data_IF_435626745524
#
_entry.id   IF_435626745524
#
_cell.length_a   1.000
_cell.length_b   1.000
_cell.length_c   1.000
_cell.angle_alpha   90.00
_cell.angle_beta   90.00
_cell.angle_gamma   90.00
#
_symmetry.space_group_name_H-M   'P 1'
#
loop_
_entity.id
_entity.type
_entity.pdbx_description
1 polymer ?
#
# COMPACT_ATOMS: atom_id res chain seq x y z
N UNK A 1 -1.54 -16.29 5.55
CA UNK A 1 -2.10 -15.46 5.61
C UNK A 1 -2.32 -14.65 4.29
N UNK A 2 -3.32 -14.97 2.88
CA UNK A 2 -3.33 -14.19 2.28
C UNK A 2 -3.81 -13.10 1.76
N UNK A 3 -4.07 -11.86 2.77
CA UNK A 3 -3.94 -10.65 2.71
C UNK A 3 -3.41 -9.68 2.17
N UNK A 4 -1.98 -10.25 2.33
CA UNK A 4 -0.92 -8.69 2.21
C UNK A 4 -0.26 -8.64 0.61
N UNK A 5 -1.06 -9.35 -0.03
CA UNK A 5 -0.31 -9.18 -1.78
C UNK A 5 -0.24 -7.47 -2.37
N UNK A 6 0.51 -7.17 -2.28
CA UNK A 6 0.30 -5.38 -2.74
C UNK A 6 0.52 -5.76 -4.44
N UNK A 7 0.12 -6.79 -4.89
CA UNK A 7 -0.73 -6.57 -6.53
C UNK A 7 -1.77 -6.77 -6.60
N UNK A 8 -2.34 -7.30 -5.56
CA UNK A 8 -4.12 -7.42 -5.40
C UNK A 8 -4.10 -5.95 -4.83
N UNK A 9 -3.49 -5.60 -3.75
CA UNK A 9 -3.69 -3.70 -3.29
C UNK A 9 -3.85 -2.97 -4.77
N UNK A 10 -2.74 -2.84 -5.48
CA UNK A 10 -2.79 -2.13 -6.91
C UNK A 10 -4.02 -2.39 -7.79
N UNK A 11 -4.37 -3.50 -7.87
CA UNK A 11 -5.70 -3.85 -8.61
C UNK A 11 -6.94 -3.43 -7.89
N UNK A 12 -7.04 -3.39 -6.56
CA UNK A 12 -8.05 -2.97 -6.21
C UNK A 12 -7.91 -1.13 -6.55
N UNK A 13 -6.64 -0.39 -6.07
CA UNK A 13 -6.31 1.09 -6.68
C UNK A 13 -6.95 1.29 -8.07
N UNK A 14 -6.59 0.23 -8.71
CA UNK A 14 -6.80 0.34 -9.79
C UNK A 14 -8.95 0.62 -10.37
N UNK A 15 -9.57 0.41 -9.56
CA UNK A 15 -10.85 0.12 -9.61
C UNK A 15 -11.86 0.88 -8.80
N UNK A 16 -11.04 1.07 -7.76
CA UNK A 16 -11.67 2.05 -6.82
C UNK A 16 -10.80 3.33 -6.82
N UNK A 17 -11.48 4.30 -6.17
CA UNK A 17 -10.24 5.48 -6.22
C UNK A 17 -11.17 6.21 -4.43
N UNK A 18 -9.52 5.55 -3.78
CA UNK A 18 -10.05 5.39 -2.24
C UNK A 18 -9.72 6.88 -1.38
N UNK A 19 -10.40 7.15 -0.75
CA UNK A 19 -10.23 8.66 -0.18
C UNK A 19 -8.65 8.40 0.87
N UNK A 20 -8.26 7.70 1.37
CA UNK A 20 -7.14 7.30 1.78
C UNK A 20 -6.38 5.82 1.54
N UNK A 21 -5.52 5.26 1.71
CA UNK A 21 -4.53 4.12 1.65
C UNK A 21 -3.79 4.12 3.13
N UNK A 22 -4.55 2.58 3.65
CA UNK A 22 -3.49 2.25 4.46
C UNK A 22 -2.28 1.31 4.32
N UNK A 23 -1.14 1.86 4.71
CA UNK A 23 -0.36 0.42 4.15
C UNK A 23 1.04 0.23 5.07
N UNK A 24 0.80 -0.98 4.86
CA UNK A 24 2.26 -2.06 5.31
C UNK A 24 3.42 -1.88 4.98
N UNK A 25 4.46 -1.93 5.32
CA UNK A 25 5.87 -1.78 3.93
C UNK A 25 6.06 -3.20 4.30
N UNK A 26 5.68 -4.15 5.04
CA UNK A 26 6.52 -5.34 5.31
C UNK A 26 5.66 -6.47 4.81
N UNK A 27 5.35 -6.26 3.43
CA UNK A 27 4.62 -6.60 2.02
C UNK A 27 5.19 -7.78 1.44
N UNK A 28 4.53 -9.39 1.80
CA UNK A 28 5.72 -10.74 1.06
C UNK A 28 5.97 -10.75 -0.41
N UNK A 29 5.39 -9.67 -0.70
CA UNK A 29 5.45 -9.78 -2.55
C UNK A 29 5.97 -8.56 -3.04
N UNK A 30 6.20 -7.71 -2.69
CA UNK A 30 7.17 -6.40 -2.41
C UNK A 30 7.39 -5.76 -1.93
N UNK A 31 8.38 -4.37 -1.99
CA UNK A 31 8.59 -3.38 -1.07
C UNK A 31 7.89 -2.25 -0.93
N UNK A 32 6.61 -2.27 0.20
CA UNK A 32 5.59 -1.41 0.33
C UNK A 32 5.46 0.29 -0.11
N UNK A 33 6.84 0.37 0.26
CA UNK A 33 7.05 1.91 0.01
C UNK A 33 7.03 2.33 -1.69
N UNK A 34 7.18 1.10 -2.80
CA UNK A 34 6.96 1.19 -3.83
C UNK A 34 5.69 1.06 -4.68
N UNK A 35 4.51 0.56 -3.82
CA UNK A 35 3.31 0.43 -3.61
C UNK A 35 2.52 1.76 -3.24
N UNK A 36 2.90 2.55 -2.69
CA UNK A 36 3.11 3.90 -1.93
C UNK A 36 3.17 4.70 -3.07
N UNK A 37 4.38 4.73 -3.31
CA UNK A 37 4.72 5.41 -4.54
C UNK A 37 3.77 5.38 -6.26
N UNK A 38 3.67 4.28 -6.42
CA UNK A 38 2.42 4.00 -7.58
C UNK A 38 1.26 4.55 -7.32
N UNK A 39 0.32 4.11 -6.50
CA UNK A 39 -0.69 5.06 -5.52
C UNK A 39 -0.97 6.18 -5.63
N UNK A 40 0.51 7.23 -5.40
CA UNK A 40 0.35 8.48 -5.30
C UNK A 40 0.76 9.23 -6.87
N UNK A 41 1.19 8.05 -7.67
CA UNK A 41 1.52 8.47 -9.39
C UNK A 41 0.23 8.26 -9.89
N UNK A 42 -0.91 7.00 -9.20
CA UNK A 42 -2.34 7.26 -10.07
C UNK A 42 -3.35 8.50 -9.30
N UNK A 43 -2.83 8.58 -8.13
CA UNK A 43 -3.71 9.70 -7.41
C UNK A 43 -2.78 10.44 -6.07
N UNK A 44 -2.55 11.88 -7.36
CA UNK A 44 -1.45 12.57 -6.44
C UNK A 44 -1.65 13.27 -5.26
N UNK A 45 -3.08 13.65 -4.56
CA UNK A 45 -3.09 13.84 -3.71
C UNK A 45 -4.07 12.43 -2.76
N UNK A 46 -3.84 11.47 -2.82
CA UNK A 46 -4.17 10.47 -2.24
C UNK A 46 -3.34 10.36 -0.51
N UNK A 47 -3.78 11.00 0.53
CA UNK A 47 -3.29 10.37 1.67
C UNK A 47 -2.50 8.82 1.72
N UNK A 48 -1.52 8.93 2.10
CA UNK A 48 -0.92 7.29 2.72
C UNK A 48 -0.88 7.73 4.26
N UNK A 49 -1.19 6.34 4.81
CA UNK A 49 -1.08 6.19 6.26
C UNK A 49 -0.11 4.98 6.21
N UNK A 50 1.29 5.24 6.48
CA UNK A 50 2.65 4.19 6.89
C UNK A 50 1.93 3.20 8.27
N UNK A 51 1.10 1.99 8.44
CA UNK A 51 1.09 1.11 9.21
C UNK A 51 1.94 0.18 9.11
N UNK A 52 3.34 0.20 9.79
CA UNK A 52 3.93 -1.23 9.98
C UNK A 52 4.44 -1.65 11.13
N UNK A 53 4.88 -3.11 11.49
CA UNK A 53 5.26 -3.42 12.35
C UNK A 53 6.46 -2.68 12.23
N UNK A 54 6.86 -2.46 13.51
CA UNK A 54 8.61 -2.13 14.20
C UNK A 54 8.86 -3.01 15.43
N UNK A 55 9.82 -4.11 15.08
CA UNK A 55 10.27 -4.82 15.92
C UNK A 55 11.62 -4.51 16.41
N UNK A 56 11.72 -3.72 17.38
CA UNK A 56 12.88 -3.17 18.03
C UNK A 56 13.55 -4.46 19.01
N UNK A 57 13.06 -5.68 19.66
CA UNK A 57 14.01 -6.50 20.26
C UNK A 57 13.38 -7.87 19.44
#
# INVERSE_FOLDING_TARGET
MKWKQAHQGMSILKNIRPSVLILDLSLPDMDGFVLGKMARELYSQLPVIVLTQLKLF
#
